data_IF_053325949248
#
_entry.id   IF_053325949248
#
_cell.length_a   1.000
_cell.length_b   1.000
_cell.length_c   1.000
_cell.angle_alpha   90.00
_cell.angle_beta   90.00
_cell.angle_gamma   90.00
#
_symmetry.space_group_name_H-M   'P 1'
#
loop_
_entity.id
_entity.type
_entity.pdbx_description
1 polymer ?
#
# COMPACT_ATOMS: atom_id res chain seq x y z
N UNK A 1 11.83 -19.58 85.33
CA UNK A 1 12.03 -18.61 84.43
C UNK A 1 10.36 -19.27 83.18
N UNK A 2 9.64 -18.90 83.61
CA UNK A 2 7.93 -19.74 82.97
C UNK A 2 7.90 -20.13 81.78
N UNK A 3 8.08 -21.66 81.38
CA UNK A 3 7.61 -22.31 79.83
C UNK A 3 6.36 -21.73 79.19
N UNK A 4 5.57 -20.85 80.10
CA UNK A 4 4.83 -20.17 79.28
C UNK A 4 4.80 -19.23 78.22
N UNK A 5 6.36 -18.63 78.57
CA UNK A 5 6.53 -17.21 77.55
C UNK A 5 6.49 -17.34 76.35
N UNK A 6 7.43 -18.88 76.39
CA UNK A 6 7.81 -19.64 74.88
C UNK A 6 6.86 -20.02 74.23
N UNK A 7 5.86 -21.05 74.41
CA UNK A 7 4.77 -21.15 73.77
C UNK A 7 3.68 -19.63 73.25
N UNK A 8 3.97 -18.52 73.67
CA UNK A 8 2.80 -17.45 73.15
C UNK A 8 4.10 -17.31 72.33
N UNK A 9 5.42 -16.90 72.44
CA UNK A 9 5.86 -16.16 70.77
C UNK A 9 6.04 -17.16 69.55
N UNK A 10 5.78 -18.45 70.06
CA UNK A 10 5.83 -19.43 68.67
C UNK A 10 4.40 -19.26 67.83
N UNK A 11 3.51 -18.80 68.77
CA UNK A 11 1.68 -18.41 68.11
C UNK A 11 1.67 -17.34 67.78
N UNK A 12 2.57 -16.42 68.08
CA UNK A 12 2.07 -15.08 67.45
C UNK A 12 3.35 -15.45 66.06
N UNK A 13 4.61 -15.61 66.44
CA UNK A 13 4.85 -16.12 65.11
C UNK A 13 4.66 -16.62 63.74
N UNK A 14 3.98 -17.87 63.93
CA UNK A 14 2.79 -18.18 63.56
C UNK A 14 1.40 -17.26 62.78
N UNK A 15 1.32 -17.09 63.26
CA UNK A 15 -0.01 -16.05 63.12
C UNK A 15 0.53 -14.59 62.12
N UNK A 16 1.83 -13.84 62.40
CA UNK A 16 2.39 -13.40 61.32
C UNK A 16 2.61 -13.90 60.28
N UNK A 17 3.40 -14.66 60.25
CA UNK A 17 3.50 -15.77 58.68
C UNK A 17 2.50 -15.95 57.85
N UNK A 18 1.54 -16.63 58.91
CA UNK A 18 0.19 -16.35 57.98
C UNK A 18 -0.45 -15.02 57.77
N UNK A 19 -0.36 -13.89 57.98
CA UNK A 19 -0.61 -12.78 57.74
C UNK A 19 0.02 -12.29 56.75
N UNK A 20 1.76 -12.53 56.58
CA UNK A 20 2.66 -12.11 55.57
C UNK A 20 2.44 -12.75 54.20
N UNK A 21 2.10 -14.33 54.53
CA UNK A 21 1.44 -14.89 53.31
C UNK A 21 0.11 -14.82 52.75
N UNK A 22 -0.67 -14.10 53.58
CA UNK A 22 -1.99 -13.41 52.65
C UNK A 22 -1.84 -12.57 52.03
N UNK A 23 -1.03 -11.42 52.61
CA UNK A 23 -0.66 -10.17 52.08
C UNK A 23 0.03 -10.63 50.50
N UNK A 24 1.08 -11.21 50.52
CA UNK A 24 1.80 -11.56 49.15
C UNK A 24 0.92 -12.15 48.61
N UNK A 25 -0.22 -12.84 48.73
CA UNK A 25 -1.11 -13.75 47.81
C UNK A 25 -1.98 -12.53 47.28
N UNK A 26 -2.37 -12.27 47.69
CA UNK A 26 -3.41 -10.78 48.07
C UNK A 26 -2.92 -9.67 46.69
N UNK A 27 -1.63 -9.21 47.03
CA UNK A 27 -0.80 -8.81 46.52
C UNK A 27 -0.34 -9.04 44.98
N UNK A 28 -0.02 -10.48 44.76
CA UNK A 28 0.47 -10.96 43.56
C UNK A 28 -0.61 -11.26 42.59
N UNK A 29 -2.33 -11.37 43.17
CA UNK A 29 -3.43 -11.70 42.88
C UNK A 29 -4.01 -10.28 42.10
N UNK A 30 -4.00 -8.91 42.76
CA UNK A 30 -3.97 -7.49 42.24
C UNK A 30 -3.25 -7.40 41.25
N UNK A 31 -1.54 -7.65 40.87
CA UNK A 31 -0.48 -7.72 40.15
C UNK A 31 -0.68 -8.41 38.74
N UNK A 32 -1.35 -9.43 39.00
CA UNK A 32 -1.57 -10.42 37.81
C UNK A 32 -3.07 -9.62 37.30
N UNK A 33 -4.24 -9.25 37.90
CA UNK A 33 -5.23 -8.86 37.46
C UNK A 33 -4.72 -7.68 36.87
N UNK A 34 -4.35 -6.65 37.21
CA UNK A 34 -4.01 -5.49 36.87
C UNK A 34 -3.00 -5.52 35.49
N UNK A 35 -1.89 -6.73 35.56
CA UNK A 35 -1.67 -6.67 34.01
C UNK A 35 -2.24 -7.28 32.85
N UNK A 36 -3.63 -8.35 33.16
CA UNK A 36 -4.34 -8.68 32.42
C UNK A 36 -5.34 -7.55 32.23
N UNK A 37 -5.78 -6.46 33.20
CA UNK A 37 -6.25 -5.53 32.33
C UNK A 37 -5.81 -4.60 31.27
N UNK A 38 -4.25 -4.43 31.62
CA UNK A 38 -3.97 -3.89 30.90
C UNK A 38 -3.40 -4.24 29.42
N UNK A 39 -3.35 -5.58 29.63
CA UNK A 39 -2.99 -6.45 28.46
C UNK A 39 -4.41 -6.28 27.50
N UNK A 40 -5.59 -6.09 28.02
CA UNK A 40 -6.46 -6.18 27.85
C UNK A 40 -6.80 -4.86 27.16
N UNK A 41 -7.00 -3.69 27.64
CA UNK A 41 -6.85 -2.57 27.00
C UNK A 41 -5.72 -2.08 25.63
N UNK A 42 -4.37 -2.79 26.30
CA UNK A 42 -3.46 -2.63 25.11
C UNK A 42 -4.03 -3.42 23.68
N UNK A 43 -4.42 -4.70 23.72
CA UNK A 43 -4.93 -4.91 22.67
C UNK A 43 -6.06 -4.26 21.77
N UNK A 44 -7.11 -3.01 22.78
CA UNK A 44 -8.37 -3.04 22.16
C UNK A 44 -8.30 -1.48 21.68
N UNK A 45 -6.89 -0.97 21.86
CA UNK A 45 -6.19 0.19 20.91
C UNK A 45 -5.22 0.23 19.55
N UNK A 46 -5.02 -1.24 19.72
CA UNK A 46 -4.54 -1.19 17.94
C UNK A 46 -5.85 -1.30 17.04
N UNK A 47 -6.65 0.11 17.18
CA UNK A 47 -7.33 0.20 16.02
C UNK A 47 -7.20 -0.42 14.72
N UNK A 48 -7.74 -1.42 14.45
CA UNK A 48 -7.50 -2.50 13.41
C UNK A 48 -8.30 -2.16 12.26
N UNK A 49 -7.41 -1.34 11.47
CA UNK A 49 -7.59 -0.99 10.05
C UNK A 49 -7.81 -2.23 9.39
N UNK A 50 -9.16 -1.64 8.80
CA UNK A 50 -9.45 -2.71 7.40
C UNK A 50 -8.87 -2.29 6.55
N UNK A 51 -8.57 -1.46 5.61
CA UNK A 51 -7.73 -1.00 4.59
C UNK A 51 -6.29 -1.56 4.49
N UNK A 52 -5.85 -1.80 5.14
CA UNK A 52 -4.68 -2.59 5.20
C UNK A 52 -4.54 -4.38 5.49
N UNK A 53 -5.86 -5.13 5.68
CA UNK A 53 -6.31 -6.18 6.47
C UNK A 53 -5.76 -6.43 4.59
N UNK A 54 -5.08 -7.79 4.00
CA UNK A 54 -4.94 -8.82 2.93
C UNK A 54 -6.29 -9.14 2.38
N UNK A 55 -6.89 -9.61 3.96
CA UNK A 55 -7.82 -10.90 4.07
C UNK A 55 -9.56 -9.79 3.87
N UNK A 56 -9.27 -8.83 3.89
CA UNK A 56 -10.84 -8.10 3.82
C UNK A 56 -10.89 -7.71 2.40
N UNK A 57 -12.07 -7.74 1.93
CA UNK A 57 -13.09 -7.56 0.74
C UNK A 57 -12.21 -6.03 -0.02
N UNK A 58 -11.97 -5.94 -1.58
CA UNK A 58 -11.73 -5.02 -1.92
C UNK A 58 -12.98 -3.96 -1.35
N UNK A 59 -13.79 -4.22 -1.48
CA UNK A 59 -15.04 -3.22 -1.24
C UNK A 59 -15.13 -2.37 0.10
N UNK A 60 -14.75 -3.57 1.20
CA UNK A 60 -14.47 -2.99 2.42
C UNK A 60 -13.36 -2.45 2.97
N UNK A 61 -12.05 -2.61 1.88
CA UNK A 61 -11.16 -1.68 2.20
C UNK A 61 -11.06 -0.49 1.59
N UNK A 62 -12.05 -0.68 0.51
CA UNK A 62 -12.41 0.82 -0.40
C UNK A 62 -12.96 1.62 0.84
N UNK A 63 -13.94 1.54 1.14
CA UNK A 63 -14.90 1.58 2.27
C UNK A 63 -14.33 2.23 3.57
N UNK A 64 -13.26 1.38 4.00
CA UNK A 64 -12.89 1.71 5.38
C UNK A 64 -11.60 3.39 4.89
N UNK A 65 -11.08 2.97 4.11
CA UNK A 65 -10.07 3.97 3.28
C UNK A 65 -11.30 5.39 3.07
N UNK A 66 -12.10 5.28 2.36
CA UNK A 66 -12.71 6.49 1.91
C UNK A 66 -13.32 6.86 3.06
N UNK A 67 -13.95 6.64 4.70
CA UNK A 67 -14.07 6.94 5.87
C UNK A 67 -13.11 7.56 6.63
N UNK A 68 -11.35 7.24 5.92
CA UNK A 68 -10.40 7.83 7.01
C UNK A 68 -9.93 9.47 6.14
N UNK A 69 -10.26 9.48 4.84
CA UNK A 69 -10.03 10.32 4.35
C UNK A 69 -10.40 11.74 4.78
N UNK A 70 -9.81 13.29 4.43
CA UNK A 70 -10.31 14.03 4.16
C UNK A 70 -10.85 14.78 2.97
N UNK A 71 -11.74 15.62 2.75
CA UNK A 71 -11.70 16.46 1.81
C UNK A 71 -10.71 16.47 0.82
N UNK A 72 -9.50 16.81 1.52
CA UNK A 72 -8.05 17.51 1.12
C UNK A 72 -7.51 16.41 0.46
N UNK A 73 -7.35 15.60 1.09
CA UNK A 73 -6.42 13.67 0.73
C UNK A 73 -7.27 12.94 -0.34
N UNK A 74 -8.82 13.15 -1.02
CA UNK A 74 -9.43 13.07 -2.01
C UNK A 74 -8.94 13.84 -3.14
N UNK A 75 -8.67 14.49 -3.29
CA UNK A 75 -8.22 15.57 -4.44
C UNK A 75 -7.05 15.09 -4.65
N UNK A 76 -5.83 14.73 -4.30
CA UNK A 76 -4.75 14.45 -5.19
C UNK A 76 -4.72 12.81 -5.46
N UNK A 77 -5.33 12.28 -5.05
CA UNK A 77 -5.82 10.66 -5.74
C UNK A 77 -5.93 11.33 -6.94
N UNK A 78 -7.61 11.86 -7.10
CA UNK A 78 -7.97 11.92 -8.78
C UNK A 78 -6.97 12.59 -9.75
N UNK A 79 -5.69 13.05 -9.42
CA UNK A 79 -4.59 13.70 -10.33
C UNK A 79 -3.55 12.71 -10.86
N UNK A 80 -3.66 12.84 -11.93
CA UNK A 80 -2.34 12.16 -12.81
C UNK A 80 -1.38 13.24 -13.29
N UNK A 81 0.11 13.10 -12.50
CA UNK A 81 0.84 13.90 -13.31
C UNK A 81 2.21 13.46 -14.64
N UNK A 82 2.70 14.23 -15.03
CA UNK A 82 3.56 13.58 -15.52
C UNK A 82 5.66 14.12 -14.93
N UNK A 83 5.85 12.48 -14.79
CA UNK A 83 7.47 12.47 -14.55
C UNK A 83 8.28 11.82 -15.41
N UNK A 84 9.43 12.75 -15.21
CA UNK A 84 10.53 11.69 -15.96
C UNK A 84 11.15 13.12 -17.23
N UNK A 85 11.68 12.97 -18.24
CA UNK A 85 12.56 13.93 -19.27
C UNK A 85 11.38 13.63 -19.91
N UNK A 86 10.58 14.35 -20.56
CA UNK A 86 10.24 14.52 -22.08
C UNK A 86 11.31 14.37 -23.05
N UNK A 87 11.26 13.40 -24.30
CA UNK A 87 12.32 13.07 -24.88
C UNK A 87 12.26 14.17 -26.40
N UNK A 88 10.59 14.49 -25.74
CA UNK A 88 10.17 15.70 -27.18
C UNK A 88 10.75 16.81 -27.43
N UNK A 89 11.39 17.85 -27.75
CA UNK A 89 12.07 18.80 -27.99
C UNK A 89 11.40 20.36 -27.97
N UNK A 90 10.15 19.84 -28.24
CA UNK A 90 9.09 21.15 -27.81
C UNK A 90 8.28 21.33 -26.90
N UNK A 91 9.02 20.18 -25.97
CA UNK A 91 8.21 20.08 -24.73
C UNK A 91 9.48 19.53 -23.40
N UNK A 92 10.84 20.05 -23.79
CA UNK A 92 11.85 20.38 -22.79
C UNK A 92 11.88 20.96 -21.60
N UNK A 93 10.63 22.08 -21.39
CA UNK A 93 10.02 22.79 -20.05
C UNK A 93 9.51 21.82 -19.24
N UNK A 94 9.28 21.18 -18.70
CA UNK A 94 8.59 20.14 -17.84
C UNK A 94 10.09 20.03 -16.94
N UNK A 95 9.91 20.79 -15.91
CA UNK A 95 10.31 20.88 -14.85
C UNK A 95 10.53 19.95 -13.39
N UNK A 96 11.51 19.07 -12.93
CA UNK A 96 11.38 18.25 -12.17
C UNK A 96 10.62 18.83 -11.13
N UNK A 97 9.06 18.93 -11.02
CA UNK A 97 8.36 18.76 -9.75
C UNK A 97 8.20 17.92 -9.45
N UNK A 98 9.07 18.34 -7.80
CA UNK A 98 8.85 17.33 -6.52
C UNK A 98 7.36 16.37 -6.43
N UNK A 99 7.69 15.38 -6.82
CA UNK A 99 6.54 14.89 -6.83
C UNK A 99 5.72 14.46 -5.28
N UNK A 100 4.26 14.68 -5.55
CA UNK A 100 3.62 14.95 -4.26
C UNK A 100 3.38 13.29 -3.15
N UNK A 101 3.92 13.11 -2.03
CA UNK A 101 3.51 11.96 -1.69
C UNK A 101 2.04 11.66 -1.83
N UNK A 102 0.69 11.86 -2.16
CA UNK A 102 -0.36 12.06 -1.97
C UNK A 102 -1.38 11.94 -3.61
N UNK A 103 -0.29 12.10 -4.27
CA UNK A 103 -0.58 12.07 -6.13
C UNK A 103 -1.02 10.61 -6.54
N UNK A 104 -2.09 10.41 -6.85
CA UNK A 104 -2.98 9.27 -7.46
C UNK A 104 -2.07 8.33 -8.53
N UNK A 105 -1.49 9.07 -9.27
CA UNK A 105 -1.00 8.73 -10.66
C UNK A 105 0.34 9.33 -11.35
N UNK A 106 1.17 8.82 -11.83
CA UNK A 106 1.96 9.48 -12.96
C UNK A 106 1.84 8.67 -14.08
N UNK A 107 2.34 9.60 -15.03
CA UNK A 107 2.87 9.15 -16.38
C UNK A 107 4.36 9.59 -16.16
N UNK A 108 5.05 7.75 -16.24
CA UNK A 108 6.46 7.56 -15.58
C UNK A 108 7.17 7.69 -16.80
N UNK A 109 8.11 8.77 -17.35
CA UNK A 109 8.88 8.18 -18.55
C UNK A 109 10.22 8.15 -18.18
N UNK A 110 10.64 7.79 -16.95
CA UNK A 110 11.86 7.69 -16.50
C UNK A 110 12.01 5.59 -16.51
N UNK A 111 13.42 5.35 -16.50
CA UNK A 111 13.40 4.01 -16.59
C UNK A 111 14.38 3.39 -15.32
N UNK A 112 14.61 4.80 -14.51
CA UNK A 112 15.09 5.05 -12.79
C UNK A 112 14.84 3.79 -11.85
N UNK A 113 14.78 3.10 -11.90
CA UNK A 113 13.84 1.90 -10.60
C UNK A 113 14.30 2.97 -9.39
N UNK A 114 15.51 3.47 -9.50
CA UNK A 114 15.66 4.11 -7.76
C UNK A 114 14.79 5.18 -7.64
N UNK A 115 14.51 6.34 -8.95
CA UNK A 115 13.50 7.50 -9.06
C UNK A 115 12.15 6.72 -8.19
N UNK A 116 12.09 5.61 -8.94
CA UNK A 116 10.53 5.33 -8.83
C UNK A 116 10.32 4.44 -7.12
N UNK A 117 10.93 3.98 -6.53
CA UNK A 117 11.10 3.22 -5.36
C UNK A 117 11.26 4.45 -4.31
N UNK A 118 12.40 5.54 -4.60
CA UNK A 118 11.79 6.95 -3.69
C UNK A 118 10.98 7.67 -3.93
N UNK A 119 10.02 7.13 -4.88
CA UNK A 119 8.24 8.40 -4.97
C UNK A 119 7.61 7.42 -4.25
N UNK A 120 7.61 5.73 -4.34
CA UNK A 120 6.99 5.39 -3.70
C UNK A 120 6.88 4.85 -2.02
N UNK A 121 8.16 5.17 -1.51
CA UNK A 121 8.17 4.95 -0.13
C UNK A 121 8.40 5.99 0.38
N UNK A 122 8.50 7.62 -0.57
CA UNK A 122 7.48 8.64 0.01
C UNK A 122 6.63 9.09 -0.12
N UNK A 123 5.55 8.07 -1.06
CA UNK A 123 3.88 7.83 -0.55
C UNK A 123 3.40 6.87 0.02
N UNK A 124 4.32 6.11 0.62
CA UNK A 124 4.10 5.02 1.79
C UNK A 124 4.37 5.69 3.28
N UNK A 125 5.50 6.58 3.41
CA UNK A 125 5.82 7.60 4.47
C UNK A 125 5.08 8.95 5.09
N UNK A 126 5.03 9.68 4.15
CA UNK A 126 5.03 10.52 4.17
C UNK A 126 3.20 11.03 4.03
N UNK A 127 2.70 9.86 3.05
CA UNK A 127 1.15 10.57 3.18
C UNK A 127 0.80 9.58 4.53
N UNK A 128 0.02 10.35 5.15
CA UNK A 128 -0.81 9.53 6.41
C UNK A 128 -1.72 8.36 6.27
N UNK A 129 -2.10 8.18 4.79
CA UNK A 129 -2.67 6.73 4.80
C UNK A 129 -1.75 5.98 4.04
N UNK A 130 -0.40 6.56 3.49
CA UNK A 130 0.27 4.92 2.68
C UNK A 130 -0.16 4.79 1.30
N UNK A 131 -0.99 5.47 0.86
CA UNK A 131 -1.59 5.16 -0.37
C UNK A 131 -0.44 5.22 -1.74
N UNK A 132 -0.17 4.05 -2.56
CA UNK A 132 0.74 4.07 -3.20
C UNK A 132 0.28 4.65 -4.86
N UNK A 133 1.26 5.28 -5.48
CA UNK A 133 0.91 6.13 -6.44
C UNK A 133 1.02 4.66 -8.11
N UNK A 134 -0.02 5.28 -8.74
CA UNK A 134 -0.16 4.27 -9.67
C UNK A 134 0.80 4.94 -10.94
N UNK A 135 1.64 4.23 -11.37
CA UNK A 135 2.57 4.03 -12.78
C UNK A 135 1.96 3.95 -13.60
N UNK A 136 1.40 4.75 -14.48
CA UNK A 136 1.04 4.96 -16.05
C UNK A 136 2.02 4.93 -16.99
N UNK A 137 2.04 4.32 -18.54
CA UNK A 137 3.15 4.05 -19.55
C UNK A 137 2.13 3.70 -20.06
N UNK A 138 2.78 4.21 -22.12
CA UNK A 138 1.98 3.90 -22.88
C UNK A 138 2.92 2.97 -23.43
N UNK A 139 2.17 1.74 -23.57
CA UNK A 139 2.48 -0.03 -24.22
C UNK A 139 2.12 -0.46 -25.16
N UNK A 140 1.84 0.14 -26.40
CA UNK A 140 0.47 0.11 -27.22
C UNK A 140 1.17 -1.32 -27.95
N UNK A 141 2.45 -0.96 -28.50
CA UNK A 141 2.61 -2.47 -29.48
C UNK A 141 3.91 -3.02 -29.04
N UNK A 142 3.64 -3.60 -27.47
CA UNK A 142 5.01 -3.93 -27.24
C UNK A 142 6.07 -2.39 -26.09
N UNK A 143 6.58 -2.92 -25.35
CA UNK A 143 7.36 -2.20 -24.38
C UNK A 143 9.02 -2.26 -24.57
N UNK A 144 9.48 -3.32 -24.41
CA UNK A 144 11.13 -3.48 -24.60
C UNK A 144 10.90 -4.56 -26.05
N UNK A 145 10.75 -5.52 -26.38
CA UNK A 145 9.68 -6.04 -27.38
C UNK A 145 8.84 -5.47 -28.53
N UNK A 146 9.53 -5.15 -29.72
CA UNK A 146 8.09 -4.14 -30.27
C UNK A 146 7.64 -4.98 -31.20
N UNK A 147 6.29 -5.30 -31.30
CA UNK A 147 5.28 -5.97 -31.77
C UNK A 147 5.15 -5.12 -33.14
N UNK A 148 4.63 -5.49 -34.21
CA UNK A 148 3.57 -4.49 -35.25
C UNK A 148 2.41 -3.71 -34.86
N UNK A 149 2.20 -3.02 -35.30
CA UNK A 149 1.12 -2.09 -34.96
C UNK A 149 -0.33 -2.47 -34.24
N UNK A 150 -1.17 -2.24 -34.07
CA UNK A 150 -2.36 -2.58 -33.50
C UNK A 150 -3.08 -2.92 -35.29
N UNK A 151 -3.09 -1.95 -35.86
CA UNK A 151 -3.57 -1.96 -36.81
C UNK A 151 -3.03 -3.30 -38.07
N UNK A 152 -1.97 -3.37 -38.31
CA UNK A 152 -1.30 -5.11 -38.08
C UNK A 152 -1.57 -6.49 -37.61
N UNK A 153 -1.68 -5.99 -36.54
CA UNK A 153 -1.79 -7.04 -35.90
C UNK A 153 -3.34 -7.51 -36.15
N UNK A 154 -4.57 -6.86 -36.03
CA UNK A 154 -5.69 -6.60 -36.76
C UNK A 154 -5.97 -7.35 -38.03
N UNK A 155 -4.85 -7.30 -39.46
CA UNK A 155 -4.87 -7.71 -40.52
C UNK A 155 -4.63 -9.45 -40.25
N UNK A 156 -3.70 -9.42 -38.78
CA UNK A 156 -3.56 -11.08 -38.89
C UNK A 156 -4.67 -11.84 -38.59
N UNK A 157 -5.58 -11.11 -37.81
CA UNK A 157 -6.97 -11.68 -37.29
C UNK A 157 -6.68 -12.62 -36.24
N UNK A 158 -5.44 -13.74 -35.87
CA UNK A 158 -5.51 -14.38 -34.76
C UNK A 158 -4.92 -13.68 -33.17
N UNK A 159 -6.19 -13.75 -32.25
CA UNK A 159 -6.26 -13.60 -30.91
C UNK A 159 -5.55 -14.11 -30.14
N UNK A 160 -5.44 -15.46 -30.78
CA UNK A 160 -4.37 -16.29 -29.46
C UNK A 160 -2.70 -15.50 -29.58
N UNK A 161 -2.23 -15.27 -30.93
CA UNK A 161 -0.92 -14.71 -30.40
C UNK A 161 -0.74 -13.10 -30.28
N UNK A 162 -2.19 -12.50 -30.48
CA UNK A 162 -2.32 -10.88 -29.53
C UNK A 162 -2.17 -11.09 -28.62
N UNK A 163 -2.89 -12.09 -27.88
CA UNK A 163 -2.78 -12.17 -26.61
C UNK A 163 -1.40 -12.54 -25.94
N UNK A 164 -0.85 -13.53 -27.13
CA UNK A 164 0.86 -13.64 -26.05
C UNK A 164 1.83 -13.05 -26.08
N UNK A 165 1.33 -11.39 -27.09
CA UNK A 165 2.38 -10.66 -26.99
C UNK A 165 1.95 -9.75 -26.45
N UNK A 166 0.74 -9.44 -26.09
CA UNK A 166 0.30 -8.86 -25.14
C UNK A 166 0.92 -9.26 -23.37
N UNK A 167 0.54 -10.76 -23.50
CA UNK A 167 1.14 -11.26 -22.30
C UNK A 167 2.77 -10.73 -22.05
N UNK A 168 3.21 -10.75 -22.98
CA UNK A 168 4.81 -10.45 -23.09
C UNK A 168 5.23 -9.19 -22.48
N UNK A 169 4.24 -8.19 -23.57
CA UNK A 169 4.38 -6.64 -23.18
C UNK A 169 4.32 -6.37 -21.68
N UNK A 170 3.20 -7.03 -21.40
CA UNK A 170 2.60 -6.85 -19.46
C UNK A 170 3.82 -7.24 -18.54
N UNK A 171 4.55 -8.52 -19.28
CA UNK A 171 5.62 -9.02 -18.40
C UNK A 171 6.64 -7.94 -18.46
N UNK A 172 7.31 -7.39 -19.69
CA UNK A 172 8.36 -6.89 -20.01
C UNK A 172 8.17 -5.26 -19.22
N UNK A 173 6.99 -4.88 -18.99
CA UNK A 173 6.11 -3.45 -18.23
C UNK A 173 6.08 -3.80 -16.54
N UNK A 174 5.48 -4.80 -16.19
CA UNK A 174 6.05 -5.06 -14.55
C UNK A 174 6.64 -4.98 -14.39
N UNK A 175 8.14 -5.66 -14.85
CA UNK A 175 9.46 -5.55 -14.50
C UNK A 175 10.35 -4.36 -14.52
N UNK A 176 9.90 -3.22 -15.33
CA UNK A 176 9.81 -2.04 -14.74
C UNK A 176 8.73 -1.46 -13.68
N UNK A 177 8.28 -1.91 -13.22
CA UNK A 177 7.35 -1.55 -12.55
C UNK A 177 6.05 0.00 -12.92
N UNK A 178 6.05 -0.68 -14.37
CA UNK A 178 4.45 0.02 -14.81
C UNK A 178 3.31 -0.87 -14.22
N UNK A 179 2.79 -0.13 -13.61
CA UNK A 179 0.86 -0.64 -12.84
C UNK A 179 0.30 -0.27 -14.08
N UNK A 180 -0.29 0.66 -14.84
CA UNK A 180 -1.07 0.67 -15.61
C UNK A 180 -0.99 1.19 -17.05
N UNK A 181 -0.77 0.58 -18.20
CA UNK A 181 -1.01 1.20 -19.24
C UNK A 181 -2.31 1.44 -19.98
N UNK A 182 -2.18 2.78 -21.00
CA UNK A 182 -2.70 3.04 -21.89
C UNK A 182 -3.29 2.69 -23.34
N UNK A 183 -3.58 0.79 -23.28
CA UNK A 183 -4.12 0.25 -24.40
C UNK A 183 -4.75 -0.51 -24.22
N UNK A 184 -5.76 -1.71 -24.55
CA UNK A 184 -5.96 -1.24 -25.82
C UNK A 184 -6.66 0.12 -26.34
N UNK A 185 -6.07 0.44 -27.60
CA UNK A 185 -7.33 1.58 -28.22
C UNK A 185 -8.44 0.89 -29.09
N UNK A 186 -10.04 1.08 -28.99
CA UNK A 186 -10.93 0.54 -29.19
C UNK A 186 -11.01 1.49 -30.07
N UNK A 187 -10.33 2.41 -30.87
CA UNK A 187 -11.42 3.16 -31.61
C UNK A 187 -11.94 2.90 -33.01
N UNK A 188 -12.76 3.41 -33.49
CA UNK A 188 -13.13 2.48 -35.04
C UNK A 188 -12.83 3.49 -35.92
N UNK A 189 -11.94 3.16 -36.44
CA UNK A 189 -10.86 4.00 -37.81
C UNK A 189 -11.82 4.01 -39.11
N UNK A 190 -12.36 4.65 -38.85
CA UNK A 190 -13.50 5.02 -40.17
C UNK A 190 -12.77 5.70 -41.55
N UNK A 191 -11.87 6.91 -40.81
CA UNK A 191 -11.48 8.24 -41.75
C UNK A 191 -10.23 7.77 -41.60
N UNK A 192 -9.20 7.19 -43.30
CA UNK A 192 -7.72 6.53 -43.40
C UNK A 192 -7.09 8.00 -43.11
N UNK A 193 -7.76 9.16 -42.80
CA UNK A 193 -6.95 10.44 -43.51
C UNK A 193 -6.38 11.00 -41.57
N UNK A 194 -6.60 10.22 -41.21
CA UNK A 194 -6.69 10.01 -39.51
C UNK A 194 -5.17 9.74 -38.85
N UNK A 195 -4.42 10.69 -38.59
CA UNK A 195 -2.84 10.23 -38.17
C UNK A 195 -2.86 9.07 -37.46
N UNK A 196 -3.95 8.93 -36.65
CA UNK A 196 -3.25 8.20 -35.10
C UNK A 196 -4.30 6.47 -35.95
N UNK A 197 -4.49 6.29 -37.09
CA UNK A 197 -4.97 5.22 -37.63
C UNK A 197 -4.50 3.91 -37.08
N UNK A 198 -2.72 4.07 -37.94
CA UNK A 198 -2.24 2.87 -37.51
C UNK A 198 -2.23 2.02 -36.34
N UNK A 199 -2.18 3.48 -34.88
CA UNK A 199 -1.94 2.92 -33.23
C UNK A 199 -3.49 2.63 -32.94
N UNK A 200 -4.52 3.20 -33.78
CA UNK A 200 -6.00 2.82 -32.97
C UNK A 200 -6.34 1.06 -32.68
#
# INVERSE_FOLDING_TARGET
MSFRTILLGFDIFRSIKCSLIFILIFCTVITTLNLNAQTKAIKQDEEFVVYKNKNATIVQRIEDLLKRMTLEEKVLPTNQWTYGKNANANNIKASKKAVRPEIGSLIYRSLNPVYRNDMMRKAMNEFRLGIPILMGFDVIHGYRTIYPVPLAQACLRNLNLIEQAAAVAAKESKLVDVDWTFFPMVDIARNPRWGRLAVN
#
